data_IF_717281776588
#
_entry.id   IF_717281776588
#
_cell.length_a   1.000
_cell.length_b   1.000
_cell.length_c   1.000
_cell.angle_alpha   90.00
_cell.angle_beta   90.00
_cell.angle_gamma   90.00
#
_symmetry.space_group_name_H-M   'P 1'
#
loop_
_entity.id
_entity.type
_entity.pdbx_description
1 polymer ?
#
# COMPACT_ATOMS: atom_id res chain seq x y z
N UNK A 1 15.37 7.71 4.97
CA UNK A 1 14.54 8.84 4.90
C UNK A 1 13.60 8.80 5.42
N UNK A 2 12.31 10.04 5.68
CA UNK A 2 11.58 9.94 6.97
C UNK A 2 10.57 9.13 5.87
N UNK A 3 9.84 8.30 6.39
CA UNK A 3 8.57 7.65 5.33
C UNK A 3 7.50 9.01 5.90
N UNK A 4 6.60 8.40 4.85
CA UNK A 4 5.67 9.08 4.96
C UNK A 4 4.02 8.39 5.57
N UNK A 5 2.74 8.89 5.63
CA UNK A 5 2.03 8.59 6.33
C UNK A 5 1.48 7.59 5.33
N UNK A 6 0.86 6.59 5.78
CA UNK A 6 0.40 5.30 5.28
C UNK A 6 -1.27 5.90 5.35
N UNK A 7 -2.01 4.39 4.23
CA UNK A 7 -3.31 4.53 4.43
C UNK A 7 -3.72 3.64 5.02
N UNK A 8 -5.23 3.09 5.66
CA UNK A 8 -5.98 2.55 5.71
C UNK A 8 -7.63 2.12 5.62
N UNK A 9 -7.86 1.33 4.79
CA UNK A 9 -9.62 1.29 4.72
C UNK A 9 -10.19 0.01 4.55
N UNK A 10 -10.68 -0.51 5.27
CA UNK A 10 -11.87 -1.39 5.69
C UNK A 10 -12.96 -1.34 4.22
N UNK A 11 -13.08 -2.57 3.89
CA UNK A 11 -13.96 -3.19 2.64
C UNK A 11 -14.67 -4.25 2.75
N UNK A 12 -15.69 -4.47 1.88
CA UNK A 12 -16.68 -5.48 1.72
C UNK A 12 -16.45 -5.76 0.39
N UNK A 13 -15.52 -7.02 0.22
CA UNK A 13 -15.96 -7.44 -1.62
C UNK A 13 -16.21 -8.61 -1.58
N UNK A 14 -17.25 -9.21 -2.54
CA UNK A 14 -18.38 -10.33 -2.56
C UNK A 14 -18.48 -11.09 -0.91
N UNK A 15 -19.01 -10.15 0.18
CA UNK A 15 -20.05 -10.49 1.28
C UNK A 15 -18.49 -10.59 2.37
N UNK A 16 -17.48 -10.56 1.99
CA UNK A 16 -16.04 -10.74 2.48
C UNK A 16 -15.32 -9.43 3.61
N UNK A 17 -15.14 -9.38 4.46
CA UNK A 17 -14.86 -7.88 5.10
C UNK A 17 -13.27 -8.27 5.09
N UNK A 18 -12.78 -7.31 4.41
CA UNK A 18 -11.09 -7.02 4.01
C UNK A 18 -10.46 -5.80 4.97
N UNK A 19 -9.15 -5.80 4.87
CA UNK A 19 -8.63 -4.37 5.33
C UNK A 19 -7.71 -4.61 4.91
N UNK A 20 -7.34 -3.52 3.91
CA UNK A 20 -5.91 -2.71 3.06
C UNK A 20 -5.29 -1.97 4.16
N UNK A 21 -4.06 -1.79 4.06
CA UNK A 21 -3.47 -1.64 4.95
C UNK A 21 -2.07 -0.77 4.48
N UNK A 22 -1.57 0.58 3.77
CA UNK A 22 -0.40 0.42 2.99
C UNK A 22 0.36 1.37 3.92
N UNK A 23 2.19 1.29 3.63
CA UNK A 23 3.15 1.85 4.74
C UNK A 23 4.56 1.73 4.03
N UNK A 24 4.92 2.97 4.25
CA UNK A 24 6.08 3.47 3.63
C UNK A 24 7.37 2.53 4.76
N UNK A 25 7.85 1.92 4.03
CA UNK A 25 8.93 1.13 4.98
C UNK A 25 10.34 1.60 4.72
N UNK A 26 10.78 3.36 4.76
CA UNK A 26 12.05 4.14 4.08
C UNK A 26 13.05 3.29 4.40
N UNK A 27 12.67 3.39 6.13
CA UNK A 27 14.26 2.64 6.88
C UNK A 27 14.26 0.74 6.73
N UNK A 28 13.17 0.41 6.43
CA UNK A 28 13.45 -1.18 6.36
C UNK A 28 13.55 -1.50 4.91
N UNK A 29 14.36 -1.06 3.88
CA UNK A 29 14.14 -2.01 2.25
C UNK A 29 13.86 -0.66 1.84
N UNK A 30 13.71 0.24 1.75
CA UNK A 30 13.26 1.49 0.46
C UNK A 30 12.27 1.03 0.32
N UNK A 31 11.15 1.01 0.81
CA UNK A 31 9.68 -0.23 -0.02
C UNK A 31 8.74 0.57 0.11
N UNK A 32 7.62 0.85 -0.62
CA UNK A 32 6.31 0.69 0.04
C UNK A 32 5.43 -0.46 -0.30
N UNK A 33 4.78 -1.03 0.85
CA UNK A 33 4.01 -2.19 0.91
C UNK A 33 2.58 -1.85 0.95
N UNK A 34 1.95 -2.30 0.93
CA UNK A 34 0.25 -2.60 0.78
C UNK A 34 -0.43 -4.19 0.85
N UNK A 35 -0.63 -4.53 1.87
CA UNK A 35 -0.97 -5.67 2.71
C UNK A 35 -2.80 -5.53 2.89
N UNK A 36 -3.19 -6.85 2.21
CA UNK A 36 -4.29 -7.31 2.41
C UNK A 36 -4.59 -7.71 3.67
N UNK A 37 -5.63 -7.89 4.25
CA UNK A 37 -5.86 -8.51 5.35
C UNK A 37 -7.25 -9.56 5.51
N UNK A 38 -7.46 -10.56 6.10
CA UNK A 38 -9.26 -11.18 6.15
C UNK A 38 -8.88 -11.39 7.36
N UNK A 39 -9.83 -11.27 8.51
CA UNK A 39 -9.79 -11.83 9.68
C UNK A 39 -8.60 -11.59 10.32
N UNK A 40 -7.72 -10.16 10.28
CA UNK A 40 -6.44 -10.19 11.07
C UNK A 40 -4.83 -11.19 10.39
N UNK A 41 -5.37 -12.04 9.25
CA UNK A 41 -4.11 -12.67 8.47
C UNK A 41 -3.79 -11.92 7.24
N UNK A 42 -2.56 -12.04 7.15
CA UNK A 42 -2.37 -11.20 5.49
C UNK A 42 -2.35 -12.19 4.48
N UNK A 43 -3.04 -12.01 3.66
CA UNK A 43 -3.43 -13.09 2.78
C UNK A 43 -3.24 -11.82 1.50
N UNK A 44 -2.93 -11.19 1.00
CA UNK A 44 -1.67 -10.85 -0.20
C UNK A 44 -0.94 -9.24 0.38
N UNK A 45 -0.13 -9.59 -0.26
CA UNK A 45 1.10 -8.44 -0.14
C UNK A 45 1.47 -7.98 -1.73
N UNK A 46 1.69 -6.11 -1.70
CA UNK A 46 1.76 -5.55 -2.84
C UNK A 46 3.24 -5.04 -2.22
N UNK A 47 4.62 -4.58 -2.94
CA UNK A 47 5.46 -3.86 -2.92
C UNK A 47 5.88 -3.05 -4.07
N UNK A 48 5.98 -2.11 -3.92
CA UNK A 48 6.34 -0.77 -4.89
C UNK A 48 7.90 -0.19 -3.98
N UNK A 49 9.21 -0.93 -4.28
CA UNK A 49 10.14 -0.60 -4.56
C UNK A 49 10.67 0.90 -4.59
N UNK A 50 11.85 1.52 -3.65
CA UNK A 50 11.82 2.90 -4.26
C UNK A 50 12.47 3.25 -5.67
N UNK A 51 13.25 2.29 -6.41
CA UNK A 51 13.43 2.70 -7.75
C UNK A 51 12.75 2.75 -8.93
N UNK A 52 11.19 2.43 -8.50
CA UNK A 52 10.35 2.51 -9.22
C UNK A 52 9.59 4.05 -9.49
N UNK A 53 9.89 4.62 -8.20
CA UNK A 53 9.85 5.81 -7.96
C UNK A 53 10.54 7.04 -8.04
N UNK A 54 10.13 7.47 -9.33
CA UNK A 54 10.42 8.77 -9.86
C UNK A 54 10.42 9.37 -8.58
N UNK A 55 11.94 10.62 -8.20
CA UNK A 55 11.78 11.55 -7.70
C UNK A 55 11.71 11.20 -6.11
N UNK A 56 12.13 10.05 -5.93
CA UNK A 56 11.68 9.36 -4.47
C UNK A 56 12.10 9.69 -3.31
N UNK A 57 13.28 11.24 -3.10
CA UNK A 57 13.52 11.57 -2.44
C UNK A 57 12.46 12.70 -1.86
N UNK A 58 11.97 13.21 -2.62
CA UNK A 58 10.77 14.26 -2.80
C UNK A 58 9.38 13.87 -1.55
N UNK A 59 9.05 14.01 -1.04
CA UNK A 59 8.35 13.86 0.01
C UNK A 59 7.05 13.08 -0.58
N UNK A 60 6.36 14.35 -1.25
CA UNK A 60 5.19 14.39 -2.28
C UNK A 60 5.17 13.49 -3.38
N UNK A 61 6.08 13.00 -3.91
CA UNK A 61 6.40 11.92 -5.02
C UNK A 61 6.22 10.29 -4.27
N UNK A 62 7.05 10.53 -3.03
CA UNK A 62 6.68 9.20 -2.03
C UNK A 62 4.84 9.00 -2.02
N UNK A 63 4.69 9.77 -1.24
CA UNK A 63 3.25 9.99 -0.38
C UNK A 63 2.10 9.51 -1.96
N UNK A 64 2.69 10.27 -3.13
CA UNK A 64 1.67 9.65 -4.57
C UNK A 64 1.86 8.85 -4.58
N UNK A 65 3.04 7.83 -5.04
CA UNK A 65 3.19 6.85 -5.01
C UNK A 65 2.54 5.98 -4.32
N UNK A 66 2.65 5.76 -2.85
CA UNK A 66 1.68 5.37 -1.73
C UNK A 66 0.13 5.46 -2.07
N UNK A 67 -0.19 6.47 -2.07
CA UNK A 67 -1.70 6.60 -2.37
C UNK A 67 -2.02 5.89 -3.88
N UNK A 68 -0.95 5.94 -4.72
CA UNK A 68 -1.35 5.41 -6.17
C UNK A 68 -1.61 3.55 -5.77
N UNK A 69 -0.59 3.02 -4.91
CA UNK A 69 -0.11 1.93 -4.49
C UNK A 69 -1.52 1.42 -3.68
N UNK A 70 -1.69 2.04 -3.27
CA UNK A 70 -3.37 1.97 -2.21
C UNK A 70 -4.53 1.54 -3.25
N UNK A 71 -4.92 3.01 -3.73
CA UNK A 71 -5.79 3.18 -4.65
C UNK A 71 -5.57 1.44 -5.82
N UNK A 72 -4.55 0.83 -5.92
CA UNK A 72 -4.14 0.20 -7.19
C UNK A 72 -4.68 -1.12 -6.60
N UNK A 73 -4.43 -1.66 -5.25
CA UNK A 73 -4.46 -2.80 -4.64
C UNK A 73 -6.23 -2.81 -4.37
N UNK A 74 -7.20 -1.71 -3.87
CA UNK A 74 -8.59 -1.45 -3.60
C UNK A 74 -8.93 -2.00 -4.93
N UNK A 75 -8.85 -1.57 -5.80
CA UNK A 75 -8.96 -1.64 -7.45
C UNK A 75 -8.99 -3.35 -8.09
N UNK A 76 -7.51 -3.57 -7.89
CA UNK A 76 -7.30 -5.06 -7.96
C UNK A 76 -8.48 -5.82 -7.28
N UNK A 77 -8.84 -5.64 -5.69
CA UNK A 77 -9.39 -6.35 -5.25
C UNK A 77 -11.23 -6.25 -5.68
N UNK A 78 -11.49 -5.78 -6.40
CA UNK A 78 -12.74 -5.45 -6.87
C UNK A 78 -12.87 -5.89 -8.47
N UNK A 79 -12.13 -6.21 -9.03
CA UNK A 79 -11.49 -6.73 -10.21
C UNK A 79 -11.67 -8.03 -10.13
N UNK A 80 -10.76 -8.82 -8.79
CA UNK A 80 -10.62 -10.08 -9.02
C UNK A 80 -12.12 -10.72 -8.81
#
# INVERSE_FOLDING_TARGET
MKSVAGENTDLIVKGEKLHVQTEDWADNGNILVSRVFKHGAVIKTFKLPYDKINQVHNEEFRLKALQKLHQFVIEKLYAD
#
